data_IF_333563208093
#
_entry.id   IF_333563208093
#
_cell.length_a   1.000
_cell.length_b   1.000
_cell.length_c   1.000
_cell.angle_alpha   90.00
_cell.angle_beta   90.00
_cell.angle_gamma   90.00
#
_symmetry.space_group_name_H-M   'P 1'
#
loop_
_entity.id
_entity.type
_entity.pdbx_description
1 polymer ?
#
# COMPACT_ATOMS: atom_id res chain seq x y z
N UNK A 1 11.95 21.86 18.13
CA UNK A 1 12.65 20.70 18.83
C UNK A 1 12.91 19.95 17.61
N UNK A 2 14.04 20.82 16.75
CA UNK A 2 15.31 20.72 16.67
C UNK A 2 16.21 20.06 15.81
N UNK A 3 16.11 20.75 14.37
CA UNK A 3 17.80 20.55 13.77
C UNK A 3 18.86 19.78 13.85
N UNK A 4 18.35 18.42 13.73
CA UNK A 4 19.25 17.37 13.77
C UNK A 4 19.71 16.12 12.34
N UNK A 5 18.54 17.21 11.38
CA UNK A 5 18.47 16.37 9.94
C UNK A 5 19.06 16.96 8.74
N UNK A 6 19.85 18.35 9.02
CA UNK A 6 20.26 18.70 8.49
C UNK A 6 22.35 18.38 7.84
N UNK A 7 22.43 17.82 7.01
CA UNK A 7 23.90 17.06 6.71
C UNK A 7 24.07 15.44 7.55
N UNK A 8 23.22 14.53 6.54
CA UNK A 8 23.03 13.10 6.11
C UNK A 8 24.15 12.84 5.06
N UNK A 9 25.31 13.40 4.77
CA UNK A 9 25.81 12.47 3.91
C UNK A 9 25.77 11.24 3.94
N UNK A 10 24.98 10.66 2.55
CA UNK A 10 24.60 9.00 2.38
C UNK A 10 25.88 8.07 2.66
N UNK A 11 25.81 7.38 2.89
CA UNK A 11 27.42 6.59 2.74
C UNK A 11 27.65 6.01 1.53
N UNK A 12 28.42 6.12 0.48
CA UNK A 12 28.53 5.88 -1.21
C UNK A 12 28.72 4.47 -1.42
N UNK A 13 28.73 3.71 0.21
CA UNK A 13 28.35 2.12 0.14
C UNK A 13 27.47 1.59 0.17
N UNK A 14 26.37 2.88 0.81
CA UNK A 14 25.10 2.15 1.20
C UNK A 14 23.92 2.78 -0.43
N UNK A 15 24.95 3.82 -1.14
CA UNK A 15 24.10 4.12 -2.50
C UNK A 15 24.57 3.01 -3.60
N UNK A 16 25.38 2.39 -3.65
CA UNK A 16 26.19 1.65 -4.37
C UNK A 16 25.25 -0.64 -4.30
N UNK A 17 24.94 -0.88 -3.45
CA UNK A 17 24.46 -2.10 -2.75
C UNK A 17 23.08 -1.99 -2.76
N UNK A 18 22.20 -0.75 -2.67
CA UNK A 18 20.31 -1.21 -2.98
C UNK A 18 20.43 -0.41 -4.05
N UNK A 19 20.62 0.51 -4.41
CA UNK A 19 19.86 1.23 -5.80
C UNK A 19 20.07 0.60 -6.98
N UNK A 20 19.39 0.16 -7.59
CA UNK A 20 19.34 -0.22 -9.03
C UNK A 20 19.32 1.24 -10.21
N UNK A 21 19.07 2.39 -9.63
CA UNK A 21 19.00 3.51 -10.33
C UNK A 21 18.67 4.74 -9.25
N UNK A 22 19.70 5.96 -9.26
CA UNK A 22 19.33 7.26 -8.93
C UNK A 22 19.61 8.07 -9.79
N UNK A 23 18.37 8.70 -10.16
CA UNK A 23 18.65 10.39 -11.42
C UNK A 23 17.95 11.39 -9.99
N UNK A 24 19.20 12.35 -9.79
CA UNK A 24 18.57 13.12 -8.81
C UNK A 24 17.93 14.54 -9.89
N UNK A 25 16.75 15.29 -9.74
CA UNK A 25 16.86 16.50 -10.26
C UNK A 25 16.95 17.71 -8.77
N UNK A 26 16.11 18.38 -8.83
CA UNK A 26 15.61 20.03 -8.12
C UNK A 26 15.12 19.63 -7.36
N UNK A 27 15.52 19.60 -5.88
CA UNK A 27 14.45 19.29 -4.80
C UNK A 27 12.95 19.75 -5.00
N UNK A 28 12.98 20.96 -5.49
CA UNK A 28 11.22 21.36 -6.01
C UNK A 28 10.56 20.59 -7.04
N UNK A 29 11.13 20.23 -7.40
CA UNK A 29 10.53 19.25 -8.75
C UNK A 29 10.45 17.98 -7.85
N UNK A 30 9.25 17.02 -8.52
CA UNK A 30 8.75 15.65 -7.82
C UNK A 30 9.42 14.51 -8.04
N UNK A 31 9.13 13.50 -7.02
CA UNK A 31 10.22 12.83 -6.51
C UNK A 31 9.56 11.06 -6.88
N UNK A 32 9.85 10.47 -7.79
CA UNK A 32 8.93 9.21 -7.33
C UNK A 32 9.97 8.24 -7.35
N UNK A 33 9.41 7.38 -5.50
CA UNK A 33 10.77 5.97 -5.40
C UNK A 33 9.77 4.64 -5.36
N UNK A 34 10.80 3.70 -6.28
CA UNK A 34 9.89 2.20 -5.95
C UNK A 34 11.11 1.31 -5.24
N UNK A 35 10.07 0.99 -4.89
CA UNK A 35 11.01 -0.39 -3.81
C UNK A 35 10.34 -1.78 -4.57
N UNK A 36 11.26 -2.65 -4.72
CA UNK A 36 11.23 -3.73 -5.15
C UNK A 36 11.75 -4.77 -4.27
N UNK A 37 11.85 -6.18 -4.85
CA UNK A 37 11.35 -7.22 -3.67
C UNK A 37 11.85 -7.07 -2.10
N UNK A 38 10.60 -6.53 -1.47
CA UNK A 38 10.56 -6.18 -0.12
C UNK A 38 10.65 -7.58 0.12
N UNK A 39 9.92 -9.10 -0.32
CA UNK A 39 9.86 -10.59 -0.28
C UNK A 39 11.17 -10.41 -1.31
N UNK A 40 11.84 -11.66 -0.84
CA UNK A 40 12.94 -12.00 -1.69
C UNK A 40 12.32 -13.16 -2.71
N UNK A 41 11.59 -13.83 -2.96
CA UNK A 41 10.58 -14.50 -4.14
C UNK A 41 9.72 -13.94 -4.90
N UNK A 42 9.85 -12.75 -4.75
CA UNK A 42 8.84 -11.87 -6.04
C UNK A 42 9.63 -10.83 -6.49
N UNK A 43 10.51 -11.66 -7.68
CA UNK A 43 11.34 -11.05 -8.86
C UNK A 43 11.33 -9.70 -9.57
N UNK A 44 9.63 -10.05 -10.25
CA UNK A 44 8.76 -9.18 -11.07
C UNK A 44 9.16 -8.00 -10.87
N UNK A 45 8.70 -7.30 -9.47
CA UNK A 45 9.30 -5.88 -9.55
C UNK A 45 10.03 -5.07 -9.75
N UNK A 46 11.37 -5.86 -9.59
CA UNK A 46 12.85 -5.54 -10.22
C UNK A 46 13.33 -5.75 -11.27
N UNK A 47 12.90 -6.80 -11.63
CA UNK A 47 13.09 -7.36 -13.21
C UNK A 47 12.36 -5.66 -14.15
N UNK A 48 11.16 -5.63 -13.86
CA UNK A 48 10.17 -4.63 -14.34
C UNK A 48 10.86 -3.42 -14.13
N UNK A 49 11.36 -2.74 -13.10
CA UNK A 49 12.38 -1.50 -12.87
C UNK A 49 13.76 -1.66 -13.53
N UNK A 50 14.69 -2.96 -13.80
CA UNK A 50 15.40 -3.13 -14.75
C UNK A 50 15.36 -2.50 -16.88
N UNK A 51 13.79 -3.19 -16.88
CA UNK A 51 13.54 -3.10 -18.16
C UNK A 51 13.44 -1.71 -18.54
N UNK A 52 12.61 -1.21 -17.52
CA UNK A 52 12.34 0.41 -17.62
C UNK A 52 13.54 0.94 -17.73
N UNK A 53 14.52 0.71 -16.24
CA UNK A 53 15.63 1.83 -16.66
C UNK A 53 16.63 1.58 -17.80
N UNK A 54 16.24 0.43 -18.55
CA UNK A 54 17.18 0.14 -20.05
C UNK A 54 16.43 1.37 -21.14
N UNK A 55 15.44 1.27 -20.65
CA UNK A 55 14.51 2.49 -21.65
C UNK A 55 14.69 4.24 -21.46
N UNK A 56 15.40 4.05 -20.19
CA UNK A 56 15.28 5.61 -19.82
C UNK A 56 15.82 6.31 -20.31
N UNK A 57 15.99 7.89 -20.79
CA UNK A 57 16.84 8.56 -21.14
C UNK A 57 16.88 10.00 -20.02
N UNK A 58 18.13 9.82 -19.43
CA UNK A 58 18.39 10.52 -18.36
C UNK A 58 17.85 12.49 -18.33
N UNK A 59 18.52 12.81 -19.75
CA UNK A 59 18.17 14.21 -20.18
C UNK A 59 16.60 14.02 -20.40
N UNK A 60 15.85 13.80 -20.28
CA UNK A 60 14.47 13.70 -20.57
C UNK A 60 13.75 14.10 -18.81
N UNK A 61 13.95 13.64 -17.88
CA UNK A 61 13.62 14.12 -16.55
C UNK A 61 13.22 15.38 -16.19
N UNK A 62 11.98 15.45 -15.62
CA UNK A 62 11.72 16.75 -14.68
C UNK A 62 11.34 16.00 -13.28
N UNK A 63 12.33 15.66 -13.03
CA UNK A 63 11.84 15.22 -11.48
C UNK A 63 12.77 14.39 -11.02
N UNK A 64 13.10 13.54 -9.80
CA UNK A 64 14.10 12.27 -9.31
C UNK A 64 13.42 11.16 -9.49
N UNK A 65 14.28 10.06 -9.37
CA UNK A 65 13.79 8.83 -9.47
C UNK A 65 14.76 7.95 -8.84
N UNK A 66 14.14 6.97 -7.80
CA UNK A 66 14.69 6.58 -6.96
C UNK A 66 14.26 4.65 -7.24
N UNK A 67 15.03 3.87 -7.64
CA UNK A 67 14.80 2.30 -7.77
C UNK A 67 15.38 1.74 -6.66
N UNK A 68 15.02 1.05 -5.44
CA UNK A 68 15.36 0.46 -4.68
C UNK A 68 15.10 -1.24 -4.29
N UNK A 69 16.03 -2.06 -4.19
CA UNK A 69 15.84 -3.30 -3.57
C UNK A 69 15.68 -2.88 -2.14
N UNK A 70 14.59 -3.93 -1.96
CA UNK A 70 14.47 -4.29 -0.64
C UNK A 70 15.08 -4.94 0.04
N UNK A 71 14.24 -6.95 0.19
CA UNK A 71 15.64 -7.17 1.34
C UNK A 71 16.72 -7.96 1.02
N UNK A 72 17.32 -7.56 0.73
CA UNK A 72 18.88 -7.90 -0.53
C UNK A 72 19.09 -9.28 -0.15
N UNK A 73 19.66 -9.97 0.95
CA UNK A 73 19.35 -11.16 1.44
C UNK A 73 18.40 -12.11 1.34
N UNK A 74 17.11 -11.66 1.17
CA UNK A 74 15.81 -12.84 0.48
C UNK A 74 15.88 -12.92 -0.86
N UNK A 75 16.08 -11.59 -1.46
CA UNK A 75 16.04 -11.81 -2.90
C UNK A 75 17.69 -12.89 -3.47
N UNK A 76 18.55 -12.79 -2.54
CA UNK A 76 19.91 -13.81 -3.47
C UNK A 76 19.33 -14.92 -3.19
N UNK A 77 18.71 -15.58 -1.88
CA UNK A 77 18.38 -16.64 -1.40
C UNK A 77 16.99 -16.97 -1.91
N UNK A 78 16.59 -16.59 -3.03
CA UNK A 78 14.67 -16.49 -3.92
C UNK A 78 14.03 -16.89 -2.33
N UNK A 79 13.92 -16.06 -1.36
CA UNK A 79 12.72 -16.28 -0.16
C UNK A 79 11.80 -15.74 0.17
N UNK A 80 10.80 -15.66 0.56
CA UNK A 80 10.46 -14.57 1.49
C UNK A 80 10.74 -13.24 2.07
N UNK A 81 11.46 -14.45 3.00
CA UNK A 81 12.41 -13.47 4.27
C UNK A 81 13.66 -14.85 4.69
N UNK A 82 13.97 -14.37 5.41
CA UNK A 82 15.05 -15.40 6.08
C UNK A 82 14.67 -15.36 8.02
N UNK A 83 14.61 -14.54 8.26
CA UNK A 83 13.69 -14.48 9.70
C UNK A 83 12.52 -14.01 9.91
N UNK A 84 12.38 -12.72 9.93
CA UNK A 84 11.05 -12.16 10.00
C UNK A 84 10.46 -11.48 8.44
N UNK A 85 9.45 -11.10 8.41
CA UNK A 85 8.58 -10.72 7.52
C UNK A 85 9.27 -8.93 7.61
N UNK A 86 9.88 -8.68 6.62
CA UNK A 86 10.09 -7.40 6.50
C UNK A 86 9.34 -6.05 5.94
N UNK A 87 8.03 -6.54 5.57
CA UNK A 87 7.04 -5.46 5.29
C UNK A 87 5.92 -5.66 6.52
N UNK A 88 6.53 -6.25 7.86
CA UNK A 88 5.57 -6.36 8.78
C UNK A 88 6.38 -5.57 9.72
N UNK A 89 7.58 -5.15 9.73
CA UNK A 89 8.39 -4.47 10.99
C UNK A 89 8.46 -3.06 10.77
N UNK A 90 7.35 -2.54 10.19
CA UNK A 90 7.61 -0.81 10.46
C UNK A 90 6.42 -0.19 11.32
N UNK A 91 6.41 -0.87 12.25
CA UNK A 91 5.32 -0.59 13.76
C UNK A 91 5.96 0.50 14.44
N UNK A 92 4.90 1.40 14.50
CA UNK A 92 5.63 2.78 15.60
C UNK A 92 6.22 2.40 17.19
N UNK A 93 6.22 1.14 17.25
CA UNK A 93 6.34 0.71 18.14
C UNK A 93 8.27 0.09 18.21
N UNK A 94 8.38 -0.28 17.06
CA UNK A 94 9.45 -0.86 16.52
C UNK A 94 10.36 0.45 16.05
N UNK A 95 9.85 1.22 15.47
CA UNK A 95 10.54 2.62 14.52
C UNK A 95 10.83 3.57 15.63
N UNK A 96 10.16 3.93 17.00
CA UNK A 96 10.36 4.69 17.45
C UNK A 96 11.28 4.19 18.42
N UNK A 97 11.62 3.05 18.96
CA UNK A 97 12.87 2.44 19.48
C UNK A 97 13.44 2.05 19.03
N UNK A 98 14.04 2.79 17.78
CA UNK A 98 14.81 2.16 17.01
C UNK A 98 15.40 0.55 16.97
N UNK A 99 14.33 -0.20 16.99
CA UNK A 99 14.41 -1.89 17.82
C UNK A 99 15.47 -2.37 16.76
N UNK A 100 15.47 -2.44 15.35
CA UNK A 100 16.48 -2.73 14.23
C UNK A 100 17.97 -2.17 14.70
N UNK A 101 18.18 -1.53 15.37
CA UNK A 101 19.35 -1.67 15.98
C UNK A 101 19.85 -2.69 17.06
N UNK A 102 19.23 -3.43 17.70
CA UNK A 102 19.46 -4.89 18.47
C UNK A 102 20.14 -6.22 17.18
N UNK A 103 19.75 -6.20 16.22
CA UNK A 103 20.22 -6.85 15.02
C UNK A 103 20.05 -8.16 15.53
N UNK A 104 18.70 -8.44 16.13
CA UNK A 104 17.78 -9.79 16.53
C UNK A 104 17.88 -10.10 15.38
N UNK A 105 17.36 -10.04 13.88
CA UNK A 105 16.86 -10.32 13.21
C UNK A 105 18.09 -10.43 11.66
N UNK A 106 17.81 -11.10 11.01
CA UNK A 106 18.50 -10.63 9.62
C UNK A 106 17.99 -9.40 8.94
N UNK A 107 16.60 -9.82 8.95
CA UNK A 107 16.06 -8.38 8.21
C UNK A 107 16.28 -7.01 9.11
N UNK A 108 16.79 -7.12 10.25
CA UNK A 108 17.02 -5.60 11.32
C UNK A 108 18.07 -4.65 10.13
N UNK A 109 19.18 -5.20 9.58
CA UNK A 109 19.63 -4.29 9.03
C UNK A 109 19.09 -3.87 7.60
N UNK A 110 18.34 -5.18 6.74
CA UNK A 110 17.59 -4.61 5.69
C UNK A 110 16.68 -3.32 6.22
N UNK A 111 15.95 -3.38 7.25
CA UNK A 111 15.30 -1.92 7.84
C UNK A 111 16.03 -1.15 7.87
N UNK A 112 16.99 -0.74 9.04
CA UNK A 112 17.97 0.10 9.19
C UNK A 112 18.57 0.90 8.01
N UNK A 113 19.15 0.01 6.86
CA UNK A 113 19.39 1.15 5.75
C UNK A 113 18.36 1.19 4.66
N UNK A 114 16.82 0.90 4.87
CA UNK A 114 15.99 1.33 4.03
C UNK A 114 15.69 2.65 5.03
N UNK A 115 15.23 2.60 6.16
CA UNK A 115 14.71 3.61 6.90
C UNK A 115 15.94 5.12 6.81
N UNK A 116 16.92 4.95 6.79
CA UNK A 116 18.10 5.57 6.41
C UNK A 116 17.83 6.64 5.16
N UNK A 117 17.71 5.50 4.33
CA UNK A 117 17.33 6.04 2.67
C UNK A 117 16.04 6.68 2.61
N UNK A 118 14.72 6.32 3.20
CA UNK A 118 13.65 6.36 3.24
C UNK A 118 13.80 8.40 4.03
N UNK A 119 14.33 8.26 5.06
CA UNK A 119 14.91 10.02 5.96
C UNK A 119 15.13 10.63 4.76
N UNK A 120 16.50 10.48 4.54
CA UNK A 120 17.53 10.85 3.34
C UNK A 120 16.16 11.65 2.41
N UNK A 121 15.76 10.71 1.86
CA UNK A 121 14.97 11.31 0.33
C UNK A 121 14.05 12.38 1.05
N UNK A 122 13.42 11.79 2.14
CA UNK A 122 12.19 12.68 2.56
C UNK A 122 12.88 14.03 2.98
N UNK A 123 13.97 13.81 3.39
CA UNK A 123 14.89 15.49 4.06
C UNK A 123 14.90 16.62 2.95
N UNK A 124 15.51 15.66 1.34
CA UNK A 124 16.37 16.32 0.49
C UNK A 124 15.01 16.92 -0.92
N UNK A 125 13.87 16.55 -0.35
CA UNK A 125 12.68 16.96 -1.27
C UNK A 125 11.64 17.85 -0.33
N UNK A 126 11.42 19.06 -1.90
CA UNK A 126 10.11 20.08 -1.09
C UNK A 126 8.81 20.24 -1.67
N UNK A 127 8.76 18.66 -2.90
CA UNK A 127 7.98 19.06 -3.89
C UNK A 127 7.31 17.66 -3.55
N UNK A 128 6.21 17.47 -4.38
CA UNK A 128 5.38 16.11 -4.60
C UNK A 128 6.30 14.54 -4.31
N UNK A 129 6.06 13.80 -3.17
CA UNK A 129 6.82 12.61 -3.50
C UNK A 129 6.46 11.28 -3.74
N UNK A 130 6.44 10.60 -4.38
CA UNK A 130 5.62 9.43 -4.47
C UNK A 130 5.93 7.72 -4.33
N UNK A 131 5.89 7.00 -3.81
CA UNK A 131 6.55 5.70 -2.85
C UNK A 131 5.45 4.75 -3.58
N UNK A 132 6.34 3.41 -4.05
CA UNK A 132 5.68 2.69 -4.41
C UNK A 132 6.34 1.23 -4.57
N UNK A 133 5.41 0.28 -3.84
CA UNK A 133 6.33 -0.67 -3.32
C UNK A 133 5.68 -1.98 -4.57
N UNK A 134 6.49 -2.15 -5.38
CA UNK A 134 5.77 -3.67 -6.54
C UNK A 134 5.93 -4.88 -5.90
N UNK A 135 4.97 -5.53 -5.74
CA UNK A 135 4.59 -6.75 -5.28
C UNK A 135 4.19 -8.04 -5.94
N UNK A 136 4.34 -9.40 -6.09
CA UNK A 136 3.45 -10.43 -6.32
C UNK A 136 2.42 -11.22 -5.76
N UNK A 137 1.54 -11.88 -6.00
CA UNK A 137 0.60 -12.64 -4.91
C UNK A 137 0.98 -14.13 -5.43
N UNK A 138 0.79 -14.75 -4.72
CA UNK A 138 0.99 -16.20 -4.15
C UNK A 138 0.25 -16.71 -5.09
N UNK A 139 -1.13 -16.60 -5.26
CA UNK A 139 -2.42 -16.79 -6.25
C UNK A 139 -2.72 -16.60 -7.89
N UNK A 140 -2.80 -17.02 -9.02
CA UNK A 140 -3.63 -16.34 -9.61
C UNK A 140 -4.32 -15.09 -9.55
N UNK A 141 -3.81 -14.30 -10.00
CA UNK A 141 -4.70 -12.84 -9.87
C UNK A 141 -4.37 -11.65 -11.00
N UNK A 142 -5.90 -10.50 -11.35
CA UNK A 142 -5.66 -9.79 -12.09
C UNK A 142 -4.45 -8.82 -11.06
N UNK A 143 -3.84 -7.93 -11.76
CA UNK A 143 -3.02 -6.77 -11.54
C UNK A 143 -3.76 -5.88 -10.84
N UNK A 144 -3.23 -4.99 -9.19
CA UNK A 144 -4.27 -4.37 -8.89
C UNK A 144 -3.47 -3.56 -7.64
N UNK A 145 -4.10 -2.55 -7.01
CA UNK A 145 -3.42 -1.28 -6.35
C UNK A 145 -4.02 -1.65 -4.59
N UNK A 146 -2.80 -1.99 -3.69
CA UNK A 146 -2.94 -1.39 -2.57
C UNK A 146 -2.97 -0.37 -1.91
N UNK A 147 -4.08 0.47 -0.48
CA UNK A 147 -4.03 1.70 -0.08
C UNK A 147 -4.29 1.53 0.94
N UNK A 148 -4.07 2.86 1.47
CA UNK A 148 -4.35 3.17 2.89
C UNK A 148 -4.94 4.08 2.45
N UNK A 149 -6.54 4.21 3.28
CA UNK A 149 -7.39 5.07 3.38
C UNK A 149 -7.18 6.33 3.24
N UNK A 150 -6.37 7.02 2.80
CA UNK A 150 -6.72 8.57 1.98
C UNK A 150 -7.39 9.53 1.09
N UNK A 151 -7.89 10.51 1.07
CA UNK A 151 -8.18 10.84 -0.31
C UNK A 151 -6.74 11.28 -1.12
N UNK A 152 -5.61 11.84 -1.23
CA UNK A 152 -4.44 11.76 -1.73
C UNK A 152 -4.16 10.17 -2.80
N UNK A 153 -4.24 9.34 -1.92
CA UNK A 153 -4.50 8.06 -2.28
C UNK A 153 -5.24 7.56 -3.11
N UNK A 154 -6.32 7.47 -3.07
CA UNK A 154 -7.29 7.00 -3.88
C UNK A 154 -7.49 8.00 -5.12
N UNK A 155 -7.42 9.13 -4.99
CA UNK A 155 -7.11 10.43 -6.35
C UNK A 155 -6.15 9.54 -7.12
N UNK A 156 -4.51 9.37 -6.52
CA UNK A 156 -3.93 9.20 -7.39
C UNK A 156 -4.24 7.60 -7.89
N UNK A 157 -4.61 6.63 -7.70
CA UNK A 157 -4.48 5.33 -7.60
C UNK A 157 -6.03 5.07 -8.67
N UNK A 158 -7.01 6.31 -9.02
CA UNK A 158 -7.49 6.26 -9.71
C UNK A 158 -7.26 6.43 -11.10
N UNK A 159 -6.40 6.83 -11.31
CA UNK A 159 -5.27 7.27 -12.84
C UNK A 159 -4.90 5.86 -13.21
N UNK A 160 -4.81 4.84 -12.66
CA UNK A 160 -4.60 3.59 -13.30
C UNK A 160 -5.64 2.64 -13.39
N UNK A 161 -5.70 1.72 -14.67
CA UNK A 161 -7.02 0.76 -15.13
C UNK A 161 -6.68 -0.26 -14.39
N UNK A 162 -6.90 -0.48 -13.07
CA UNK A 162 -6.88 -1.44 -12.74
C UNK A 162 -7.45 -1.21 -11.31
N UNK A 163 -8.21 -2.78 -10.56
CA UNK A 163 -8.95 -2.57 -9.76
C UNK A 163 -7.99 -1.97 -7.78
N UNK A 164 -8.90 -1.05 -7.31
CA UNK A 164 -8.49 -1.10 -6.18
C UNK A 164 -9.19 -1.23 -4.85
N UNK A 165 -7.88 -1.68 -4.01
CA UNK A 165 -8.27 -2.41 -2.17
C UNK A 165 -7.81 -1.36 -1.18
N UNK A 166 -8.97 -0.81 -0.44
CA UNK A 166 -9.00 0.12 0.35
C UNK A 166 -8.67 -0.48 1.64
N UNK A 167 -8.12 -0.10 2.15
CA UNK A 167 -8.05 -0.26 4.30
C UNK A 167 -7.71 -1.54 4.19
N UNK A 168 -6.56 -2.30 3.57
CA UNK A 168 -5.51 -3.22 3.81
C UNK A 168 -4.62 -2.72 5.71
N UNK A 169 -4.44 -2.00 5.75
CA UNK A 169 -3.95 -0.93 7.13
C UNK A 169 -4.90 -1.83 8.31
N UNK A 170 -5.67 -2.30 8.48
CA UNK A 170 -6.52 -2.37 9.55
C UNK A 170 -6.45 -3.75 9.96
N UNK A 171 -5.95 -4.93 8.77
CA UNK A 171 -5.76 -6.24 8.71
C UNK A 171 -4.00 -6.52 8.68
N UNK A 172 -3.43 -5.57 7.98
CA UNK A 172 -1.81 -5.86 8.19
C UNK A 172 -1.27 -4.80 8.96
N UNK A 173 -0.11 -5.14 10.26
CA UNK A 173 0.49 -4.90 11.10
C UNK A 173 1.88 -4.53 10.51
N UNK A 174 2.46 -3.59 10.22
CA UNK A 174 4.00 -3.04 9.95
C UNK A 174 4.31 -2.74 8.61
N UNK A 175 3.59 -3.09 7.61
CA UNK A 175 3.99 -2.72 6.03
C UNK A 175 5.03 -1.15 5.97
N UNK A 176 5.86 -1.05 5.36
CA UNK A 176 6.27 -0.21 4.85
C UNK A 176 5.65 0.72 4.18
N UNK A 177 4.53 0.93 3.37
CA UNK A 177 4.19 1.78 2.91
C UNK A 177 2.73 2.32 3.94
N UNK A 178 2.55 1.86 5.47
CA UNK A 178 1.80 1.67 6.42
C UNK A 178 2.55 2.99 7.30
N UNK A 179 3.75 2.87 7.54
CA UNK A 179 4.86 3.78 7.96
C UNK A 179 4.78 5.14 6.97
N UNK A 180 5.04 4.91 5.41
CA UNK A 180 5.53 6.25 4.56
C UNK A 180 3.93 6.83 4.34
N UNK A 181 2.25 6.33 4.56
CA UNK A 181 1.55 6.86 4.96
C UNK A 181 1.09 7.85 6.01
N UNK A 182 2.04 7.42 7.25
CA UNK A 182 1.53 8.26 8.22
C UNK A 182 2.82 9.53 8.03
N UNK A 183 3.38 9.65 7.40
CA UNK A 183 4.69 10.70 7.16
C UNK A 183 3.77 11.61 5.83
N UNK A 184 2.40 11.35 5.66
CA UNK A 184 1.49 11.65 4.58
C UNK A 184 2.28 12.25 3.47
N UNK A 185 2.32 11.32 2.78
CA UNK A 185 3.13 11.14 1.52
C UNK A 185 1.97 9.99 0.46
N UNK A 186 1.94 10.06 -1.04
CA UNK A 186 1.48 9.19 -1.60
C UNK A 186 2.24 7.81 -1.64
N UNK A 187 1.58 7.04 -1.16
CA UNK A 187 2.01 5.49 -1.21
C UNK A 187 1.21 4.80 -1.40
N UNK A 188 1.32 3.58 -2.37
CA UNK A 188 1.01 2.57 -2.75
C UNK A 188 1.10 1.38 -2.88
N UNK A 189 0.87 0.03 -2.88
CA UNK A 189 0.95 -0.67 -3.19
C UNK A 189 0.82 -1.18 -4.27
N UNK A 190 1.63 -2.20 -5.52
CA UNK A 190 0.74 -2.84 -6.74
C UNK A 190 1.43 -4.00 -6.77
N UNK A 191 0.28 -4.85 -6.94
CA UNK A 191 0.34 -6.09 -7.07
C UNK A 191 0.43 -6.75 -8.48
N UNK A 192 1.52 -7.12 -9.20
CA UNK A 192 1.39 -6.72 -10.76
C UNK A 192 1.12 -8.18 -11.09
N UNK A 193 0.71 -9.31 -10.18
CA UNK A 193 0.07 -10.61 -10.84
C UNK A 193 0.63 -12.04 -9.79
N UNK A 194 0.88 -13.17 -10.30
CA UNK A 194 1.56 -14.15 -10.05
C UNK A 194 2.70 -14.27 -9.95
N UNK A 195 3.33 -14.59 -9.01
CA UNK A 195 4.84 -14.58 -8.34
C UNK A 195 5.46 -14.80 -9.75
N UNK A 196 5.65 -15.90 -10.82
CA UNK A 196 6.71 -16.18 -11.35
C UNK A 196 5.89 -15.51 -12.80
N UNK A 197 4.83 -15.27 -12.68
CA UNK A 197 4.31 -15.26 -14.25
C UNK A 197 4.74 -14.19 -15.16
N UNK A 198 5.04 -14.39 -16.48
CA UNK A 198 5.37 -13.13 -17.44
C UNK A 198 5.03 -12.23 -17.22
N UNK A 199 3.28 -12.08 -17.01
CA UNK A 199 2.26 -11.10 -17.38
C UNK A 199 2.91 -9.79 -15.99
N UNK A 200 3.66 -10.83 -14.90
CA UNK A 200 3.46 -10.17 -13.97
C UNK A 200 4.72 -9.12 -14.41
N UNK A 201 5.78 -9.33 -14.78
CA UNK A 201 6.75 -8.78 -15.26
C UNK A 201 5.97 -7.12 -16.31
N UNK A 202 5.52 -7.85 -17.22
CA UNK A 202 4.60 -6.96 -17.96
C UNK A 202 4.23 -5.58 -17.82
N UNK A 203 3.12 -6.45 -16.44
CA UNK A 203 1.71 -5.13 -15.74
C UNK A 203 3.03 -4.55 -15.56
N UNK A 204 3.96 -4.75 -14.45
CA UNK A 204 4.78 -3.90 -13.62
C UNK A 204 5.56 -2.63 -14.32
N UNK A 205 5.92 -3.18 -15.42
CA UNK A 205 6.74 -2.09 -16.98
C UNK A 205 6.03 -1.51 -16.82
N UNK A 206 4.35 -1.54 -17.14
CA UNK A 206 3.22 -0.46 -17.91
C UNK A 206 3.10 0.25 -16.51
N UNK A 207 2.81 -0.33 -15.29
CA UNK A 207 2.29 0.60 -13.99
C UNK A 207 3.88 1.56 -13.58
N UNK A 208 5.15 1.13 -13.63
CA UNK A 208 6.24 2.10 -13.60
C UNK A 208 5.86 3.30 -14.55
N UNK A 209 5.69 2.81 -15.83
CA UNK A 209 5.40 3.66 -17.30
C UNK A 209 4.56 4.76 -16.61
N UNK A 210 3.34 4.13 -16.54
CA UNK A 210 2.18 5.17 -15.55
C UNK A 210 2.56 6.01 -14.83
N UNK A 211 3.09 5.74 -13.67
CA UNK A 211 3.62 6.46 -12.36
C UNK A 211 4.19 7.36 -13.04
N UNK A 212 5.58 6.93 -13.96
CA UNK A 212 6.65 8.05 -14.31
C UNK A 212 6.00 9.15 -14.88
N UNK A 213 4.57 8.80 -15.67
CA UNK A 213 3.85 9.70 -16.41
C UNK A 213 3.07 10.53 -15.58
N UNK A 214 2.06 10.14 -14.79
CA UNK A 214 1.27 10.55 -13.72
C UNK A 214 1.91 11.85 -12.71
N UNK A 215 2.90 11.44 -12.01
CA UNK A 215 3.90 12.18 -11.01
C UNK A 215 4.50 12.95 -12.66
N UNK A 216 4.56 13.45 -13.28
CA UNK A 216 5.08 14.18 -13.92
C UNK A 216 6.70 14.12 -13.99
N UNK A 217 7.39 13.33 -13.57
CA UNK A 217 9.01 12.95 -13.58
C UNK A 217 9.21 12.71 -15.02
N UNK A 218 8.63 11.94 -15.90
CA UNK A 218 9.19 11.53 -17.58
C UNK A 218 8.34 11.10 -18.09
N UNK A 219 8.13 11.27 -19.75
CA UNK A 219 7.16 11.16 -20.35
C UNK A 219 7.74 9.79 -21.04
N UNK A 220 7.30 8.28 -20.71
CA UNK A 220 7.05 6.90 -21.67
C UNK A 220 7.05 7.24 -23.36
N UNK A 221 7.62 6.67 -23.81
CA UNK A 221 7.32 6.06 -25.26
C UNK A 221 6.19 5.12 -24.90
N UNK A 222 4.77 4.53 -25.82
CA UNK A 222 4.09 3.79 -25.69
C UNK A 222 3.37 3.79 -24.72
N UNK A 223 2.81 4.83 -23.78
CA UNK A 223 2.08 5.41 -22.71
C UNK A 223 0.47 4.30 -23.13
N UNK A 224 -0.03 5.35 -24.34
CA UNK A 224 -1.34 3.89 -24.26
C UNK A 224 -1.21 2.52 -24.54
N UNK A 225 -0.03 1.77 -24.86
CA UNK A 225 -0.15 0.80 -24.84
C UNK A 225 0.09 0.24 -23.44
N UNK A 226 1.11 0.43 -22.90
CA UNK A 226 0.85 0.57 -21.16
C UNK A 226 -0.18 0.81 -20.33
N UNK A 227 -1.26 1.46 -20.99
CA UNK A 227 -2.20 1.54 -20.09
C UNK A 227 -3.15 0.74 -20.30
N UNK A 228 -3.18 0.41 -21.93
CA UNK A 228 -4.19 -0.65 -22.85
C UNK A 228 -3.94 -2.26 -22.20
N UNK A 229 -3.03 -2.22 -21.92
CA UNK A 229 -2.25 -3.57 -21.17
C UNK A 229 -2.33 -3.46 -19.72
N UNK A 230 -2.13 -2.50 -18.94
CA UNK A 230 -2.97 -2.94 -17.40
C UNK A 230 -4.51 -3.06 -17.56
N UNK A 231 -5.01 -2.39 -18.34
CA UNK A 231 -6.38 -2.41 -18.47
C UNK A 231 -6.78 -3.45 -18.72
N UNK A 232 -6.81 -4.90 -19.64
CA UNK A 232 -6.72 -5.92 -20.38
C UNK A 232 -6.23 -6.99 -19.34
N UNK A 233 -4.84 -6.95 -18.93
CA UNK A 233 -4.98 -7.22 -17.54
C UNK A 233 -5.74 -7.58 -15.86
N UNK A 234 -6.08 -6.59 -15.94
CA UNK A 234 -7.49 -6.39 -15.02
C UNK A 234 -8.37 -7.17 -15.26
N UNK A 235 -8.71 -7.06 -17.02
CA UNK A 235 -10.49 -7.70 -17.37
C UNK A 235 -11.00 -6.29 -17.09
N UNK A 236 -10.90 -5.10 -17.37
CA UNK A 236 -11.63 -4.51 -17.31
C UNK A 236 -11.89 -3.82 -15.67
N UNK A 237 -11.72 -4.25 -15.01
CA UNK A 237 -11.69 -3.77 -13.57
C UNK A 237 -11.36 -2.60 -12.97
N UNK A 238 -11.96 -1.94 -12.64
CA UNK A 238 -11.53 -0.54 -12.04
C UNK A 238 -12.00 0.00 -10.54
N UNK A 239 -12.72 -0.76 -9.99
CA UNK A 239 -13.73 -0.60 -8.95
C UNK A 239 -12.86 -0.79 -8.00
N UNK A 240 -13.13 -0.06 -6.63
CA UNK A 240 -13.10 0.24 -5.65
C UNK A 240 -13.50 -1.00 -4.93
N UNK A 241 -12.30 -1.63 -4.43
CA UNK A 241 -13.08 -2.65 -3.05
C UNK A 241 -12.32 -2.38 -1.38
N UNK A 242 -13.34 -3.07 -0.45
CA UNK A 242 -12.78 -2.92 0.80
C UNK A 242 -12.91 -4.33 1.34
N UNK A 243 -12.37 -4.66 2.37
CA UNK A 243 -11.82 -5.93 2.66
C UNK A 243 -13.01 -5.87 4.00
N UNK A 244 -13.83 -7.20 4.21
CA UNK A 244 -14.83 -7.48 5.06
C UNK A 244 -14.48 -8.62 5.99
N UNK A 245 -13.45 -9.28 5.54
CA UNK A 245 -12.67 -10.12 6.53
C UNK A 245 -11.66 -10.85 5.58
N UNK A 246 -11.16 -11.00 7.22
CA UNK A 246 -8.93 -12.10 6.69
C UNK A 246 -9.38 -12.91 7.74
N UNK A 247 -9.23 -14.37 7.11
CA UNK A 247 -8.84 -15.77 7.84
C UNK A 247 -6.99 -15.48 8.20
N UNK A 248 -6.84 -15.15 9.83
CA UNK A 248 -5.74 -15.14 10.47
C UNK A 248 -5.61 -16.62 10.54
N UNK A 249 -4.20 -17.00 10.51
CA UNK A 249 -3.52 -18.24 10.54
C UNK A 249 -3.19 -17.96 11.97
N UNK A 250 -3.50 -18.93 12.62
CA UNK A 250 -2.71 -18.78 14.08
C UNK A 250 -1.29 -19.64 14.16
N UNK A 251 -0.61 -19.27 15.39
CA UNK A 251 0.49 -20.07 15.90
C UNK A 251 0.56 -21.59 15.64
N UNK A 252 1.05 -22.22 14.42
CA UNK A 252 1.33 -23.90 14.91
C UNK A 252 -0.14 -24.05 14.37
N UNK A 253 -1.16 -23.29 13.38
CA UNK A 253 -2.59 -23.94 12.78
C UNK A 253 -1.80 -24.73 11.39
N UNK A 254 -2.39 -25.90 11.29
CA UNK A 254 -2.09 -26.46 9.79
C UNK A 254 -3.29 -26.48 8.66
N UNK A 255 -3.10 -24.86 8.45
CA UNK A 255 -3.66 -24.28 7.50
C UNK A 255 -3.60 -24.71 6.05
N UNK A 256 -4.74 -25.02 5.07
CA UNK A 256 -4.22 -25.17 3.66
C UNK A 256 -5.41 -25.39 2.80
N UNK A 257 -5.42 -23.64 2.17
CA UNK A 257 -5.96 -23.73 0.94
C UNK A 257 -6.22 -24.35 0.04
N UNK A 258 -7.63 -24.92 -0.28
CA UNK A 258 -8.58 -25.48 -1.29
C UNK A 258 -7.60 -25.10 -2.82
N UNK A 259 -6.97 -26.00 -4.15
CA UNK A 259 -6.08 -25.28 -4.96
C UNK A 259 -7.53 -25.17 -5.50
N UNK A 260 -6.85 -23.69 -6.92
CA UNK A 260 -7.70 -23.58 -8.31
C UNK A 260 -8.64 -22.17 -8.04
N UNK A 261 -8.70 -21.74 -6.84
CA UNK A 261 -9.37 -20.00 -6.65
C UNK A 261 -8.35 -19.15 -6.98
N UNK A 262 -8.88 -18.14 -7.48
CA UNK A 262 -7.65 -16.87 -8.41
C UNK A 262 -8.69 -15.95 -7.30
N UNK A 263 -7.59 -13.99 -7.40
CA UNK A 263 -8.35 -13.41 -6.85
C UNK A 263 -9.60 -12.60 -7.41
N UNK A 264 -10.46 -12.33 -6.75
CA UNK A 264 -11.54 -11.81 -7.25
C UNK A 264 -12.70 -12.41 -7.45
N UNK A 265 -12.51 -13.80 -7.16
CA UNK A 265 -13.31 -14.51 -7.34
C UNK A 265 -14.48 -14.43 -6.72
N UNK A 266 -15.52 -14.29 -7.51
CA UNK A 266 -17.09 -14.25 -6.66
C UNK A 266 -16.85 -16.03 -6.22
N UNK A 267 -17.71 -16.28 -5.23
CA UNK A 267 -17.76 -17.57 -4.43
C UNK A 267 -19.20 -17.53 -3.90
N UNK A 268 -20.22 -18.70 -4.05
CA UNK A 268 -21.35 -18.86 -3.10
C UNK A 268 -21.31 -19.06 -2.29
N UNK A 269 -22.06 -19.01 -0.90
CA UNK A 269 -22.00 -19.54 0.27
C UNK A 269 -22.28 -20.99 -0.04
N UNK A 270 -21.48 -21.89 1.29
CA UNK A 270 -20.96 -23.47 1.30
C UNK A 270 -20.03 -23.94 -0.15
N UNK A 271 -19.60 -22.99 -0.62
CA UNK A 271 -18.06 -23.08 -0.97
C UNK A 271 -17.30 -23.72 -0.28
N UNK A 272 -16.47 -24.85 -0.37
CA UNK A 272 -15.58 -25.44 0.86
C UNK A 272 -13.85 -24.62 -0.05
N UNK A 273 -13.56 -24.11 1.14
CA UNK A 273 -12.23 -22.94 0.90
C UNK A 273 -11.16 -23.69 0.87
N UNK A 274 -10.64 -23.99 2.63
CA UNK A 274 -9.44 -24.42 2.98
C UNK A 274 -9.97 -25.69 3.82
N UNK A 275 -8.98 -26.05 4.49
CA UNK A 275 -8.60 -27.45 5.68
C UNK A 275 -7.42 -26.83 6.58
N UNK A 276 -8.26 -26.39 7.79
CA UNK A 276 -7.53 -26.64 9.08
C UNK A 276 -7.61 -27.01 10.22
N UNK A 277 -6.72 -27.59 10.85
CA UNK A 277 -6.45 -28.98 11.46
C UNK A 277 -7.17 -29.93 11.33
N UNK A 278 -7.16 -30.35 9.75
CA UNK A 278 -8.29 -31.51 9.99
C UNK A 278 -9.50 -31.04 9.61
N UNK A 279 -9.78 -30.00 10.02
CA UNK A 279 -11.46 -29.56 9.59
C UNK A 279 -11.03 -28.51 8.38
N UNK A 280 -12.59 -28.62 7.91
CA UNK A 280 -12.80 -28.10 6.61
C UNK A 280 -13.68 -26.37 7.16
N UNK A 281 -13.56 -25.87 6.00
CA UNK A 281 -13.73 -24.15 6.11
C UNK A 281 -14.48 -23.80 5.15
N UNK A 282 -15.32 -23.69 5.14
CA UNK A 282 -16.94 -23.51 4.12
C UNK A 282 -16.85 -21.87 4.39
N UNK A 283 -17.32 -21.41 3.41
CA UNK A 283 -18.03 -19.76 2.84
C UNK A 283 -19.00 -19.83 3.36
N UNK A 284 -19.73 -19.04 4.51
CA UNK A 284 -20.56 -18.97 5.34
C UNK A 284 -22.01 -17.78 4.61
N UNK A 285 -21.31 -16.97 3.40
CA UNK A 285 -22.27 -16.11 2.88
C UNK A 285 -21.48 -15.92 1.14
N UNK A 286 -22.05 -15.51 0.56
CA UNK A 286 -21.51 -15.03 -0.83
C UNK A 286 -21.00 -13.42 -0.63
N UNK A 287 -19.51 -14.15 -1.39
CA UNK A 287 -18.62 -13.28 -1.23
C UNK A 287 -17.31 -13.51 -2.41
N UNK A 288 -16.56 -12.65 -2.24
CA UNK A 288 -15.43 -12.52 -3.81
C UNK A 288 -14.42 -12.88 -2.25
N UNK A 289 -13.65 -13.57 -2.81
CA UNK A 289 -12.71 -13.83 -2.76
C UNK A 289 -11.10 -13.43 -3.04
N UNK A 290 -10.25 -13.68 -2.37
CA UNK A 290 -9.52 -12.05 -2.53
C UNK A 290 -8.01 -12.65 -1.37
N UNK A 291 -6.85 -12.93 -2.41
CA UNK A 291 -5.37 -13.48 -2.02
C UNK A 291 -5.64 -14.77 -1.29
N UNK A 292 -5.70 -15.56 -2.43
CA UNK A 292 -5.95 -17.16 -1.43
C UNK A 292 -4.02 -17.26 -0.83
N UNK A 293 -4.06 -17.92 0.14
CA UNK A 293 -2.52 -18.17 0.32
C UNK A 293 -2.08 -19.48 -0.26
N UNK A 294 -1.25 -19.57 -1.25
CA UNK A 294 -0.58 -21.17 -1.92
C UNK A 294 0.75 -21.04 -1.65
N UNK A 295 1.33 -20.12 -0.84
CA UNK A 295 3.03 -20.49 -0.55
C UNK A 295 3.35 -20.76 0.78
N UNK A 296 4.03 -21.43 1.03
CA UNK A 296 4.47 -22.11 2.28
C UNK A 296 4.44 -21.14 3.91
N UNK A 297 4.77 -20.07 3.56
CA UNK A 297 5.07 -19.31 4.25
C UNK A 297 4.04 -17.84 4.49
N UNK A 298 3.60 -17.32 5.30
CA UNK A 298 2.36 -16.73 5.60
C UNK A 298 1.52 -16.73 6.93
N UNK A 299 0.86 -15.53 7.34
CA UNK A 299 0.14 -15.93 8.95
C UNK A 299 -1.36 -15.25 8.03
N UNK A 300 -1.38 -14.57 6.38
CA UNK A 300 -3.08 -14.74 6.11
C UNK A 300 -3.34 -15.46 5.50
N UNK A 301 -4.96 -16.21 5.72
CA UNK A 301 -4.84 -17.13 4.50
C UNK A 301 -6.01 -17.01 3.86
N UNK A 302 -7.12 -16.41 3.49
CA UNK A 302 -7.29 -15.80 2.49
C UNK A 302 -8.18 -14.02 3.26
N UNK A 303 -8.62 -13.77 2.33
CA UNK A 303 -9.39 -12.53 2.50
C UNK A 303 -10.62 -12.67 1.95
N UNK A 304 -11.61 -12.27 2.29
CA UNK A 304 -12.88 -11.64 1.77
C UNK A 304 -13.03 -10.02 1.40
N UNK A 305 -13.39 -9.64 -0.20
CA UNK A 305 -13.36 -8.39 -0.56
C UNK A 305 -15.28 -7.94 -0.71
N UNK A 306 -15.74 -6.63 -0.81
CA UNK A 306 -16.78 -6.23 -1.21
C UNK A 306 -16.07 -4.97 -2.29
N UNK A 307 -17.21 -4.85 -3.34
CA UNK A 307 -16.97 -3.48 -4.21
C UNK A 307 -17.67 -2.75 -3.54
N UNK A 308 -17.19 -1.67 -3.48
CA UNK A 308 -17.54 0.03 -3.21
C UNK A 308 -18.29 0.52 -3.85
N UNK A 309 -19.46 1.24 -3.89
CA UNK A 309 -20.46 1.77 -4.97
C UNK A 309 -19.58 2.95 -4.73
N UNK A 310 -19.65 3.24 -6.21
CA UNK A 310 -19.26 5.05 -6.38
C UNK A 310 -20.19 6.17 -5.71
N UNK A 311 -21.06 5.69 -5.08
CA UNK A 311 -22.11 6.90 -4.55
C UNK A 311 -20.99 6.85 -3.41
N UNK A 312 -20.90 6.10 -2.39
CA UNK A 312 -19.97 5.94 -1.30
C UNK A 312 -18.75 6.51 -1.00
N UNK A 313 -18.23 6.26 -2.48
CA UNK A 313 -16.86 7.07 -2.51
C UNK A 313 -16.89 8.48 -2.84
N UNK A 314 -17.98 8.95 -3.37
CA UNK A 314 -17.95 10.35 -3.36
C UNK A 314 -18.88 10.95 -2.18
N UNK A 315 -19.70 10.25 -1.20
CA UNK A 315 -19.99 10.78 0.10
C UNK A 315 -19.29 10.99 0.66
N UNK A 316 -18.01 10.18 0.46
CA UNK A 316 -17.21 9.70 1.47
C UNK A 316 -16.21 11.09 1.26
N UNK A 317 -15.39 11.68 0.37
CA UNK A 317 -15.26 12.34 0.16
C UNK A 317 -15.72 13.88 0.42
N UNK A 318 -17.05 14.03 -0.06
CA UNK A 318 -17.81 15.42 0.37
C UNK A 318 -17.55 15.65 1.92
N UNK A 319 -18.03 14.10 2.06
CA UNK A 319 -18.26 14.66 4.12
C UNK A 319 -16.65 14.55 4.41
N UNK A 320 -15.45 14.47 3.95
CA UNK A 320 -13.91 14.59 4.34
C UNK A 320 -13.44 16.10 4.19
N UNK A 321 -14.21 16.23 2.96
CA UNK A 321 -13.70 17.94 2.85
C UNK A 321 -14.29 18.78 3.30
N UNK A 322 -15.44 18.52 3.55
CA UNK A 322 -16.32 19.30 5.02
C UNK A 322 -15.98 19.44 6.35
N UNK A 323 -14.89 18.11 6.59
CA UNK A 323 -14.43 17.96 7.99
C UNK A 323 -15.77 17.66 9.05
N UNK A 324 -16.31 16.93 8.48
CA UNK A 324 -18.17 16.58 9.10
C UNK A 324 -17.51 15.48 10.09
N UNK A 325 -16.17 15.01 10.41
CA UNK A 325 -15.60 14.36 11.60
C UNK A 325 -15.14 14.92 12.53
N UNK A 326 -15.57 16.47 12.63
CA UNK A 326 -15.54 17.51 13.92
C UNK A 326 -17.10 17.02 14.85
N UNK A 327 -18.08 16.64 14.08
CA UNK A 327 -19.44 15.89 14.69
C UNK A 327 -19.00 14.77 15.64
N UNK A 328 -18.08 13.97 15.22
CA UNK A 328 -17.42 12.79 15.77
C UNK A 328 -18.06 13.08 17.36
N UNK A 329 -17.10 13.78 17.58
CA UNK A 329 -17.05 13.90 19.03
C UNK A 329 -18.28 14.17 19.93
N UNK A 330 -19.31 14.56 19.80
CA UNK A 330 -20.33 14.42 19.85
C UNK A 330 -21.37 13.54 19.95
N UNK A 331 -20.91 12.31 19.32
CA UNK A 331 -21.80 11.06 19.46
C UNK A 331 -21.54 10.70 21.02
N UNK A 332 -22.53 9.71 21.24
CA UNK A 332 -21.68 8.92 22.92
C UNK A 332 -21.11 7.79 22.75
N UNK A 333 -20.46 8.12 23.75
CA UNK A 333 -19.26 6.95 23.33
C UNK A 333 -17.68 7.12 23.09
N UNK A 334 -17.72 8.38 22.14
CA UNK A 334 -16.62 8.87 21.41
C UNK A 334 -15.84 9.66 22.18
N UNK A 335 -14.46 10.16 22.14
CA UNK A 335 -13.83 11.08 22.20
C UNK A 335 -12.34 10.93 22.00
N UNK A 336 -11.87 12.60 21.98
CA UNK A 336 -10.28 12.53 20.92
C UNK A 336 -9.40 12.24 21.92
N UNK A 337 -8.36 11.37 21.35
CA UNK A 337 -7.37 10.84 22.05
C UNK A 337 -6.26 11.63 21.58
N UNK A 338 -6.04 13.05 20.73
CA UNK A 338 -4.93 13.67 20.66
C UNK A 338 -5.54 15.17 20.05
N UNK A 339 -4.99 16.25 20.43
CA UNK A 339 -4.77 17.29 19.99
C UNK A 339 -4.74 17.65 18.09
N UNK A 340 -4.29 17.00 17.37
CA UNK A 340 -4.01 16.88 16.15
C UNK A 340 -5.47 16.47 15.54
N UNK A 341 -6.74 16.04 16.19
CA UNK A 341 -7.72 15.68 15.81
C UNK A 341 -7.48 14.42 14.70
N UNK A 342 -6.94 13.81 15.01
CA UNK A 342 -6.22 12.05 13.73
C UNK A 342 -6.67 11.62 14.65
N UNK A 343 -7.04 11.41 15.78
CA UNK A 343 -7.32 9.67 16.03
C UNK A 343 -8.24 10.20 17.18
N UNK A 344 -9.61 9.08 17.30
CA UNK A 344 -10.44 8.63 18.66
C UNK A 344 -10.52 7.75 19.43
N UNK A 345 -10.70 7.52 20.31
CA UNK A 345 -11.37 6.37 21.17
C UNK A 345 -13.00 5.88 21.29
N UNK A 346 -13.25 5.07 20.57
CA UNK A 346 -14.64 4.55 20.88
C UNK A 346 -15.13 3.25 21.56
N UNK A 347 -15.76 3.88 22.59
CA UNK A 347 -16.64 2.95 23.70
C UNK A 347 -17.57 2.15 22.84
N UNK A 348 -17.21 0.76 23.01
CA UNK A 348 -17.86 -0.50 21.87
C UNK A 348 -19.15 -0.55 22.81
N UNK A 349 -19.40 -0.69 23.83
CA UNK A 349 -20.65 -0.93 24.94
C UNK A 349 -21.81 0.24 24.45
N UNK A 350 -21.52 1.33 23.78
CA UNK A 350 -22.04 2.19 23.43
C UNK A 350 -22.17 2.70 22.09
N UNK A 351 -21.53 2.79 21.52
CA UNK A 351 -21.19 2.90 19.94
C UNK A 351 -21.50 1.88 19.25
N UNK A 352 -21.47 0.96 19.24
CA UNK A 352 -21.25 -0.84 18.93
C UNK A 352 -21.83 -0.94 17.13
N UNK A 353 -22.97 -0.25 17.03
CA UNK A 353 -23.29 -0.39 15.84
C UNK A 353 -23.83 0.37 14.87
N UNK A 354 -22.89 2.23 15.07
CA UNK A 354 -22.54 2.87 14.47
C UNK A 354 -21.13 3.43 14.58
N UNK A 355 -20.12 2.66 15.02
CA UNK A 355 -18.48 3.11 15.18
C UNK A 355 -18.10 3.03 13.51
N UNK A 356 -17.84 1.56 12.84
CA UNK A 356 -17.04 0.79 12.04
C UNK A 356 -18.04 1.39 10.92
N UNK A 357 -18.66 1.35 10.44
CA UNK A 357 -19.56 2.12 8.70
C UNK A 357 -19.03 3.59 8.68
N UNK A 358 -19.90 4.58 9.93
CA UNK A 358 -20.04 6.28 9.83
C UNK A 358 -17.84 6.64 9.69
N UNK A 359 -17.34 5.59 10.49
CA UNK A 359 -16.08 6.28 10.84
C UNK A 359 -15.18 5.77 9.51
N UNK A 360 -15.39 4.73 9.08
CA UNK A 360 -15.20 4.04 7.39
C UNK A 360 -15.32 5.57 6.70
N UNK A 361 -16.73 5.57 6.65
CA UNK A 361 -17.07 6.64 5.66
C UNK A 361 -16.25 8.11 5.91
N UNK A 362 -15.87 8.45 7.56
CA UNK A 362 -15.40 9.64 7.38
C UNK A 362 -13.73 9.25 7.25
N UNK A 363 -12.98 8.22 6.74
CA UNK A 363 -11.85 7.83 6.48
C UNK A 363 -11.32 7.61 8.24
N UNK A 364 -11.64 7.34 8.61
CA UNK A 364 -10.95 6.75 9.92
C UNK A 364 -11.10 5.35 10.24
N UNK A 365 -10.08 4.53 10.26
CA UNK A 365 -9.55 3.40 9.91
C UNK A 365 -9.08 3.17 11.22
N UNK A 366 -9.23 1.72 12.00
CA UNK A 366 -8.84 1.01 13.15
C UNK A 366 -7.42 0.69 13.36
N UNK A 367 -7.21 1.15 14.81
CA UNK A 367 -5.70 0.52 14.87
C UNK A 367 -5.20 -0.34 15.99
N UNK A 368 -5.89 0.12 17.19
CA UNK A 368 -6.17 -0.75 17.88
C UNK A 368 -7.50 -1.37 18.79
N UNK A 369 -7.59 -2.88 18.84
CA UNK A 369 -9.24 -2.89 18.96
C UNK A 369 -8.84 -3.67 20.61
N UNK A 370 -9.81 -3.52 22.04
CA UNK A 370 -9.49 -3.63 22.74
C UNK A 370 -10.87 -4.27 23.09
N UNK A 371 -11.28 -5.23 24.31
CA UNK A 371 -12.38 -5.75 24.70
C UNK A 371 -13.23 -5.03 24.80
N UNK A 372 -13.59 -3.88 25.06
CA UNK A 372 -14.88 -3.06 25.25
C UNK A 372 -14.50 -1.56 24.40
N UNK A 373 -13.15 -1.11 23.57
CA UNK A 373 -12.90 0.31 23.38
C UNK A 373 -11.86 -0.60 21.45
N UNK A 374 -12.40 0.64 20.48
CA UNK A 374 -11.32 0.78 19.60
C UNK A 374 -11.16 2.25 19.53
N UNK A 375 -9.59 2.07 19.11
CA UNK A 375 -8.95 3.03 18.19
C UNK A 375 -8.82 3.34 17.30
N UNK A 376 -9.12 4.73 16.68
CA UNK A 376 -9.26 4.93 15.15
C UNK A 376 -8.82 5.60 14.69
N UNK A 377 -7.90 6.12 13.48
CA UNK A 377 -7.34 7.13 13.14
C UNK A 377 -7.65 7.37 11.86
N UNK A 378 -7.58 9.06 11.39
CA UNK A 378 -7.59 9.42 10.11
C UNK A 378 -6.18 9.95 9.19
N UNK A 379 -6.00 8.59 8.11
CA UNK A 379 -4.81 9.09 7.39
C UNK A 379 -5.25 10.41 6.75
N UNK A 380 -6.62 10.91 6.35
CA UNK A 380 -6.80 12.84 5.82
C UNK A 380 -6.11 13.66 6.33
N UNK A 381 -5.66 13.59 7.88
CA UNK A 381 -5.59 14.57 8.87
C UNK A 381 -3.82 14.37 8.71
N UNK A 382 -3.12 13.49 8.47
CA UNK A 382 -1.88 13.57 8.63
C UNK A 382 -1.09 13.86 6.79
N UNK A 383 -2.00 13.20 5.66
CA UNK A 383 -1.38 13.98 4.49
C UNK A 383 -0.71 15.38 3.88
N UNK A 384 0.04 15.38 3.29
CA UNK A 384 0.69 16.17 2.89
C UNK A 384 -0.37 16.71 1.66
N UNK A 385 -1.28 17.00 1.65
CA UNK A 385 -1.96 17.15 0.37
C UNK A 385 -1.72 18.57 -0.19
N UNK A 386 -1.15 19.60 0.61
CA UNK A 386 -0.55 21.11 0.06
C UNK A 386 0.28 20.88 -1.04
N UNK A 387 1.18 19.63 -0.89
CA UNK A 387 2.14 19.27 -2.20
C UNK A 387 1.67 18.93 -3.29
N UNK A 388 0.69 18.55 -3.46
CA UNK A 388 -0.17 17.45 -4.20
C UNK A 388 -1.21 18.55 -4.89
N UNK A 389 -1.97 19.41 -3.93
CA UNK A 389 -3.39 20.30 -4.53
C UNK A 389 -3.13 21.28 -5.86
N UNK A 390 -2.00 21.33 -6.42
CA UNK A 390 -1.76 21.95 -7.33
C UNK A 390 -1.70 21.14 -8.84
N UNK A 391 -1.36 19.81 -8.87
CA UNK A 391 -1.14 19.14 -9.37
C UNK A 391 -2.43 18.50 -10.30
N UNK A 392 -2.04 18.41 -11.70
CA UNK A 392 -3.59 18.16 -12.65
C UNK A 392 -4.46 17.40 -12.34
N UNK A 393 -3.78 15.96 -11.66
CA UNK A 393 -4.87 14.58 -11.34
C UNK A 393 -5.34 14.70 -9.91
N UNK A 394 -4.64 15.94 -9.28
CA UNK A 394 -5.56 16.15 -7.72
C UNK A 394 -6.67 17.49 -8.43
N UNK A 395 -6.46 18.40 -9.47
CA UNK A 395 -7.37 19.50 -9.46
C UNK A 395 -8.62 18.36 -10.76
N UNK A 396 -8.50 17.51 -11.15
CA UNK A 396 -9.40 16.93 -12.05
C UNK A 396 -10.30 15.99 -11.33
N UNK A 397 -9.78 15.38 -9.81
CA UNK A 397 -11.45 14.85 -9.41
C UNK A 397 -11.92 15.91 -8.48
N UNK A 398 -11.53 17.04 -8.45
CA UNK A 398 -12.48 17.93 -7.51
C UNK A 398 -13.73 18.51 -8.54
N UNK A 399 -13.39 18.54 -10.09
CA UNK A 399 -14.22 18.38 -11.19
C UNK A 399 -15.09 17.26 -11.08
N UNK A 400 -16.97 17.32 -10.75
CA UNK A 400 -17.38 16.38 -10.26
C UNK A 400 -18.30 15.77 -11.74
N UNK A 401 -17.58 16.72 -12.79
CA UNK A 401 -18.10 16.86 -14.52
C UNK A 401 -17.82 15.39 -15.30
N UNK A 402 -16.73 15.09 -14.95
CA UNK A 402 -16.53 13.87 -16.09
C UNK A 402 -16.01 12.61 -15.92
N UNK A 403 -16.58 11.64 -15.46
CA UNK A 403 -16.24 10.52 -14.96
C UNK A 403 -14.56 9.78 -16.13
N UNK A 404 -13.74 9.28 -15.51
CA UNK A 404 -13.23 8.38 -16.26
C UNK A 404 -12.98 7.40 -15.17
#
# INVERSE_FOLDING_TARGET
MTTEYNNIEMQDELIDSRFLKIIRNKKTEPAVIFFAGMHGNEPAGKIALQKVIDELDESRFEGSFYAISGNLQALSKNKRFIDYDLNRMWTPARINKKSFNQDLYVEDREQRELYDILHWIISTHEAPVYFIDLHTTSSKSPPFITINDSLINRRFSRLFPVPVILGIEEYLAGPLLSYINELGFVALGFESGQHTSKEAVNNAVSFIKLVLHFSGIYKPEKLDEAYSLLQNSAEDNRNFYEIIFRYDILKDEHFKMRPGFSSFEFLRKGALLATSDDKEIYLGKDATLFMPLYQKKGEDGYYLIRKIPPFFLKLSAFLRNMYADNLLSILPGVSRLNSSRSSFLIDLRIARFLAKPVFHLLGYRSREEGANHIKVSSRDRVSKTELYDKLYWYKKTLSVRKGF
#
